data_IF_238732448343
#
_entry.id   IF_238732448343
#
_cell.length_a   1.000
_cell.length_b   1.000
_cell.length_c   1.000
_cell.angle_alpha   90.00
_cell.angle_beta   90.00
_cell.angle_gamma   90.00
#
_symmetry.space_group_name_H-M   'P 1'
#
loop_
_entity.id
_entity.type
_entity.pdbx_description
1 polymer ?
#
# COMPACT_ATOMS: atom_id res chain seq x y z
N UNK A 1 -9.67 -32.97 13.44
CA UNK A 1 -10.01 -31.06 13.08
C UNK A 1 -9.81 -31.03 12.22
N UNK A 2 -10.56 -30.72 10.94
CA UNK A 2 -10.47 -30.69 9.35
C UNK A 2 -9.44 -29.59 8.79
N UNK A 3 -8.45 -29.53 8.48
CA UNK A 3 -8.04 -28.75 7.64
C UNK A 3 -8.26 -27.93 6.36
N UNK A 4 -8.22 -26.66 6.95
CA UNK A 4 -8.97 -25.15 5.91
C UNK A 4 -7.73 -24.57 5.81
N UNK A 5 -6.76 -24.80 5.00
CA UNK A 5 -5.64 -23.88 4.67
C UNK A 5 -5.56 -24.17 3.06
N UNK A 6 -6.72 -23.57 2.31
CA UNK A 6 -6.84 -23.69 0.78
C UNK A 6 -7.06 -22.46 0.30
N UNK A 7 -7.34 -21.15 0.37
CA UNK A 7 -7.35 -19.94 -0.99
C UNK A 7 -6.28 -18.57 -0.42
N UNK A 8 -5.43 -18.72 -0.57
CA UNK A 8 -4.81 -17.56 -1.17
C UNK A 8 -5.74 -17.37 -1.85
N UNK A 9 -6.61 -16.31 -2.02
CA UNK A 9 -7.35 -15.90 -3.21
C UNK A 9 -6.81 -15.85 -4.48
N UNK A 10 -6.96 -17.10 -5.24
CA UNK A 10 -6.58 -17.34 -6.34
C UNK A 10 -8.14 -18.06 -7.26
N UNK A 11 -9.03 -18.18 -6.74
CA UNK A 11 -10.34 -18.38 -7.27
C UNK A 11 -11.72 -17.51 -7.70
N UNK A 12 -11.30 -16.31 -7.52
CA UNK A 12 -12.36 -15.49 -8.05
C UNK A 12 -12.27 -14.18 -8.96
N UNK A 13 -10.81 -14.35 -9.63
CA UNK A 13 -9.98 -13.53 -11.01
C UNK A 13 -10.28 -14.14 -11.87
N UNK A 14 -10.61 -15.09 -12.54
CA UNK A 14 -10.91 -16.29 -14.29
C UNK A 14 -10.32 -14.78 -14.70
N UNK A 15 -9.69 -14.67 -14.81
CA UNK A 15 -8.86 -13.48 -16.81
C UNK A 15 -7.68 -12.87 -16.17
N UNK A 16 -6.72 -13.60 -17.13
CA UNK A 16 -5.46 -12.69 -17.04
C UNK A 16 -4.31 -11.77 -16.41
N UNK A 17 -4.32 -12.58 -14.83
CA UNK A 17 -3.59 -11.76 -13.45
C UNK A 17 -2.34 -13.00 -13.82
N UNK A 18 -1.48 -13.25 -14.99
CA UNK A 18 -0.13 -13.95 -14.70
C UNK A 18 0.77 -13.23 -14.12
N UNK A 19 0.70 -13.16 -12.91
CA UNK A 19 1.83 -12.15 -12.40
C UNK A 19 3.39 -13.33 -12.41
N UNK A 20 3.93 -13.22 -13.18
CA UNK A 20 4.56 -13.95 -13.92
C UNK A 20 5.78 -13.85 -12.57
N UNK A 21 5.85 -15.51 -12.04
CA UNK A 21 6.86 -15.23 -10.95
C UNK A 21 8.31 -14.47 -10.88
N UNK A 22 8.84 -14.61 -12.26
CA UNK A 22 9.79 -13.89 -12.64
C UNK A 22 9.78 -12.75 -13.72
N UNK A 23 9.45 -11.55 -12.83
CA UNK A 23 9.51 -10.45 -13.24
C UNK A 23 10.76 -10.04 -14.15
N UNK A 24 10.24 -8.82 -15.21
CA UNK A 24 11.91 -8.51 -15.66
C UNK A 24 12.58 -7.62 -15.07
N UNK A 25 14.07 -8.06 -14.79
CA UNK A 25 14.98 -7.20 -14.15
C UNK A 25 15.06 -5.38 -13.78
N UNK A 26 15.62 -5.01 -13.23
CA UNK A 26 15.62 -3.99 -13.53
C UNK A 26 16.82 -3.32 -14.94
N UNK A 27 17.85 -3.80 -14.74
CA UNK A 27 18.67 -3.43 -16.42
C UNK A 27 17.22 -3.71 -17.59
N UNK A 28 16.45 -4.50 -17.21
CA UNK A 28 15.62 -4.94 -18.83
C UNK A 28 14.49 -3.98 -18.95
N UNK A 29 13.97 -3.40 -17.79
CA UNK A 29 12.93 -2.27 -17.64
C UNK A 29 13.36 -1.19 -18.84
N UNK A 30 12.13 -0.43 -19.05
CA UNK A 30 12.15 0.75 -19.95
C UNK A 30 12.69 1.63 -19.13
N UNK A 31 12.89 3.15 -19.83
CA UNK A 31 13.29 4.43 -18.56
C UNK A 31 11.90 4.99 -17.98
N UNK A 32 11.13 4.62 -18.45
CA UNK A 32 9.87 5.12 -17.35
C UNK A 32 10.25 4.19 -16.31
N UNK A 33 9.78 3.18 -16.42
CA UNK A 33 9.41 1.85 -15.39
C UNK A 33 10.66 2.02 -14.92
N UNK A 34 12.18 2.13 -15.05
CA UNK A 34 13.76 2.37 -14.00
C UNK A 34 13.42 3.81 -13.45
N UNK A 35 12.74 4.88 -13.68
CA UNK A 35 12.37 6.30 -12.94
C UNK A 35 11.30 6.04 -11.70
N UNK A 36 10.80 5.03 -12.09
CA UNK A 36 9.64 4.80 -11.51
C UNK A 36 10.36 4.00 -10.18
N UNK A 37 10.61 2.73 -10.80
CA UNK A 37 11.52 1.89 -9.44
C UNK A 37 12.55 2.82 -8.96
N UNK A 38 13.63 3.52 -9.39
CA UNK A 38 14.00 4.09 -8.71
C UNK A 38 13.65 5.03 -7.41
N UNK A 39 12.51 5.91 -7.82
CA UNK A 39 12.12 6.59 -7.08
C UNK A 39 10.78 6.17 -6.00
N UNK A 40 10.71 5.25 -6.18
CA UNK A 40 10.47 3.53 -5.00
C UNK A 40 11.57 3.36 -4.20
N UNK A 41 12.36 2.87 -4.93
CA UNK A 41 13.41 1.99 -3.95
C UNK A 41 14.05 3.56 -2.77
N UNK A 42 14.16 4.62 -3.39
CA UNK A 42 14.98 6.00 -2.89
C UNK A 42 14.14 5.88 -1.69
N UNK A 43 12.29 6.02 -1.72
CA UNK A 43 11.72 6.23 -0.42
C UNK A 43 11.31 4.77 0.48
N UNK A 44 11.40 3.89 -0.44
CA UNK A 44 11.58 2.63 1.07
C UNK A 44 12.89 2.30 1.16
N UNK A 45 14.13 3.39 0.85
CA UNK A 45 15.27 2.79 1.56
C UNK A 45 15.04 4.36 2.73
N UNK A 46 14.67 5.06 2.40
CA UNK A 46 14.21 6.16 3.58
C UNK A 46 13.30 5.45 4.67
N UNK A 47 12.71 4.83 4.43
CA UNK A 47 11.91 4.27 5.58
C UNK A 47 12.36 3.06 6.26
N UNK A 48 13.06 2.41 5.12
CA UNK A 48 14.26 1.11 5.97
C UNK A 48 15.06 1.67 6.99
N UNK A 49 15.90 2.67 6.47
CA UNK A 49 16.60 3.36 7.21
C UNK A 49 16.10 3.72 8.61
N UNK A 50 14.88 4.64 9.17
CA UNK A 50 14.24 4.91 10.34
C UNK A 50 13.48 3.85 10.90
N UNK A 51 13.09 2.35 9.86
CA UNK A 51 12.54 1.24 10.46
C UNK A 51 14.14 0.47 11.14
N UNK A 52 15.26 0.63 10.81
CA UNK A 52 15.84 -0.22 11.30
C UNK A 52 16.94 0.95 13.21
N UNK A 53 17.12 2.33 12.51
CA UNK A 53 17.03 3.19 13.57
C UNK A 53 16.30 3.11 14.57
N UNK A 54 15.24 2.75 14.66
CA UNK A 54 14.18 2.36 15.48
C UNK A 54 14.42 1.20 16.12
N UNK A 55 14.55 -0.04 15.53
CA UNK A 55 14.83 -1.11 16.63
C UNK A 55 15.64 -1.88 16.69
N UNK A 56 17.19 -1.02 16.82
CA UNK A 56 18.61 -0.87 16.47
C UNK A 56 18.64 -2.27 15.78
N UNK A 57 18.03 -2.07 13.95
CA UNK A 57 18.73 -3.31 13.23
C UNK A 57 17.53 -4.85 13.18
N UNK A 58 16.93 -4.46 14.69
CA UNK A 58 15.74 -5.61 14.74
C UNK A 58 14.89 -6.01 13.47
N UNK A 59 14.68 -4.80 12.87
CA UNK A 59 13.52 -4.87 11.99
C UNK A 59 14.37 -4.06 11.12
N UNK A 60 13.55 -4.88 9.59
CA UNK A 60 13.85 -3.98 7.99
C UNK A 60 13.02 -4.76 7.29
N UNK A 61 12.91 -3.88 6.03
CA UNK A 61 12.02 -4.26 4.32
C UNK A 61 12.79 -5.33 4.03
N UNK A 62 14.15 -5.88 4.45
CA UNK A 62 15.05 -6.75 4.02
C UNK A 62 15.34 -6.70 2.37
N UNK A 63 15.00 -7.75 1.45
CA UNK A 63 15.50 -7.40 -0.05
C UNK A 63 14.62 -6.33 -0.30
N UNK A 64 13.53 -5.69 -0.07
CA UNK A 64 13.08 -4.84 -0.97
C UNK A 64 13.84 -3.45 -0.91
N UNK A 65 14.34 -3.26 0.14
CA UNK A 65 14.99 -1.74 0.80
C UNK A 65 16.64 -2.02 0.36
N UNK A 66 16.89 -3.01 -0.35
CA UNK A 66 18.38 -3.75 -0.79
C UNK A 66 18.87 -3.80 -2.05
N UNK A 67 17.39 -4.30 -3.20
CA UNK A 67 17.12 -4.85 -4.29
C UNK A 67 16.02 -4.24 -4.97
N UNK A 68 16.54 -3.56 -5.96
CA UNK A 68 15.58 -3.14 -7.18
C UNK A 68 14.80 -4.01 -7.60
N UNK A 69 15.67 -5.10 -8.22
CA UNK A 69 14.07 -6.23 -8.48
C UNK A 69 13.16 -6.81 -8.15
N UNK A 70 12.95 -6.27 -6.56
CA UNK A 70 12.13 -6.85 -5.47
C UNK A 70 11.01 -5.81 -5.70
N UNK A 71 11.25 -4.56 -6.57
CA UNK A 71 9.85 -4.04 -7.07
C UNK A 71 9.56 -4.21 -8.72
N UNK A 72 8.41 -4.67 -8.40
CA UNK A 72 8.06 -5.17 -9.95
C UNK A 72 6.71 -4.14 -10.22
N UNK A 73 7.33 -3.19 -11.12
CA UNK A 73 6.22 -2.72 -12.18
C UNK A 73 6.28 -2.53 -13.39
N UNK A 74 6.47 -3.57 -13.97
CA UNK A 74 6.08 -4.08 -15.52
C UNK A 74 4.76 -4.84 -15.90
N UNK A 75 3.89 -4.66 -14.91
CA UNK A 75 2.31 -5.05 -14.84
C UNK A 75 1.91 -3.92 -15.71
N UNK A 76 1.05 -4.67 -17.26
CA UNK A 76 0.52 -3.68 -17.70
C UNK A 76 -1.12 -4.27 -17.88
N UNK A 77 -1.98 -3.05 -18.08
CA UNK A 77 -3.06 -2.98 -18.35
C UNK A 77 -4.00 -3.15 -16.65
N UNK A 78 -3.18 -3.24 -15.81
CA UNK A 78 -4.02 -3.50 -14.45
C UNK A 78 -3.82 -2.33 -13.40
N UNK A 79 -4.27 -2.07 -12.54
CA UNK A 79 -3.85 -1.20 -11.55
C UNK A 79 -3.11 -2.09 -10.43
N UNK A 80 -1.85 -2.37 -10.19
CA UNK A 80 -1.47 -2.68 -8.95
C UNK A 80 -0.83 -2.28 -7.76
N UNK A 81 -0.97 -2.67 -6.42
CA UNK A 81 -0.72 -2.40 -5.13
C UNK A 81 -0.74 -3.40 -4.40
N UNK A 82 0.19 -4.19 -4.64
CA UNK A 82 0.26 -5.43 -3.97
C UNK A 82 1.76 -6.04 -3.24
N UNK A 83 1.48 -6.38 -1.98
CA UNK A 83 2.59 -6.72 -1.02
C UNK A 83 2.31 -8.13 -0.25
N UNK A 84 2.66 -9.28 -0.56
CA UNK A 84 2.24 -10.30 0.29
C UNK A 84 3.12 -11.54 1.11
N UNK A 85 3.98 -10.36 1.46
CA UNK A 85 4.71 -10.81 2.55
C UNK A 85 6.16 -11.54 1.67
N UNK A 86 6.40 -11.25 0.52
CA UNK A 86 6.81 -12.21 0.03
C UNK A 86 8.27 -11.65 -0.74
N UNK A 87 8.71 -10.43 0.33
CA UNK A 87 10.06 -9.66 -0.42
C UNK A 87 9.63 -9.27 -1.49
N UNK A 88 8.71 -9.01 -1.90
CA UNK A 88 8.48 -8.19 -2.91
C UNK A 88 7.68 -7.17 -3.25
N UNK A 89 7.09 -6.10 -3.80
CA UNK A 89 5.80 -4.59 -3.51
C UNK A 89 5.85 -4.85 -5.60
N UNK A 90 4.67 -5.05 -5.70
CA UNK A 90 3.75 -4.79 -7.47
C UNK A 90 3.27 -3.76 -7.38
N UNK A 91 3.81 -2.96 -8.13
CA UNK A 91 2.78 -1.44 -8.54
C UNK A 91 3.18 -1.02 -9.66
N UNK A 92 1.86 -0.71 -10.14
CA UNK A 92 1.46 -0.11 -11.61
C UNK A 92 2.46 1.22 -12.13
N UNK A 93 2.88 1.43 -13.06
CA UNK A 93 3.11 2.78 -13.19
C UNK A 93 2.29 2.96 -14.79
N UNK A 94 2.39 4.53 -14.30
CA UNK A 94 1.54 5.04 -15.52
C UNK A 94 1.03 4.99 -16.53
N UNK A 95 2.59 4.83 -17.20
CA UNK A 95 3.10 4.34 -18.59
C UNK A 95 2.30 3.16 -19.03
N UNK A 96 1.84 2.35 -17.71
CA UNK A 96 1.62 0.75 -18.20
C UNK A 96 -0.31 1.22 -18.03
N UNK A 97 -0.55 2.23 -17.44
CA UNK A 97 -1.66 2.45 -17.69
C UNK A 97 -2.66 1.71 -19.20
N UNK A 98 -4.02 1.81 -19.15
CA UNK A 98 -4.69 1.87 -20.62
C UNK A 98 -5.29 3.43 -20.42
N UNK A 99 -5.82 3.86 -21.56
CA UNK A 99 -6.13 5.13 -21.17
C UNK A 99 -7.47 5.80 -20.81
N UNK A 100 -8.32 4.29 -20.92
CA UNK A 100 -9.77 4.47 -19.91
C UNK A 100 -9.21 4.50 -18.54
N UNK A 101 -8.02 3.95 -18.32
CA UNK A 101 -7.29 3.78 -16.83
C UNK A 101 -7.03 5.34 -16.58
N UNK A 102 -6.04 5.80 -17.71
CA UNK A 102 -5.59 7.18 -17.21
C UNK A 102 -6.71 8.22 -16.61
N UNK A 103 -7.96 7.80 -17.27
CA UNK A 103 -9.13 8.89 -17.35
C UNK A 103 -9.67 8.82 -16.40
N UNK A 104 -9.95 7.77 -15.80
CA UNK A 104 -10.61 7.43 -14.89
C UNK A 104 -9.57 7.70 -13.54
N UNK A 105 -9.02 7.61 -13.39
CA UNK A 105 -7.69 8.44 -12.01
C UNK A 105 -7.79 9.59 -12.49
N UNK A 106 -8.21 10.77 -13.30
CA UNK A 106 -8.12 11.75 -14.03
C UNK A 106 -9.17 12.07 -13.31
N UNK A 107 -10.45 11.39 -13.42
CA UNK A 107 -11.53 12.08 -13.11
C UNK A 107 -12.39 12.37 -11.68
N UNK A 108 -11.12 11.59 -10.65
CA UNK A 108 -11.56 11.56 -9.37
C UNK A 108 -10.87 13.05 -8.88
N UNK A 109 -10.35 14.00 -9.72
CA UNK A 109 -9.19 15.22 -9.16
C UNK A 109 -10.19 16.25 -10.27
N UNK A 110 -11.22 15.73 -11.33
CA UNK A 110 -11.65 17.02 -12.56
C UNK A 110 -10.38 16.86 -13.45
N UNK A 111 -9.35 16.69 -13.46
CA UNK A 111 -8.17 16.76 -14.59
C UNK A 111 -8.09 16.26 -15.66
N UNK A 112 -6.94 16.70 -16.58
CA UNK A 112 -7.08 15.61 -17.73
C UNK A 112 -6.14 14.65 -17.41
N UNK A 113 -6.04 13.82 -17.89
CA UNK A 113 -4.87 12.59 -18.00
C UNK A 113 -3.67 13.24 -17.94
N UNK A 114 -3.19 14.09 -18.94
CA UNK A 114 -1.77 14.51 -18.37
C UNK A 114 -1.16 15.01 -17.61
N UNK A 115 -2.26 16.19 -16.86
CA UNK A 115 -2.17 16.53 -15.31
C UNK A 115 -2.13 15.88 -14.26
N UNK A 116 -2.70 14.98 -14.45
CA UNK A 116 -3.19 13.45 -13.80
C UNK A 116 -1.84 12.70 -13.30
N UNK A 117 -1.23 12.80 -14.61
CA UNK A 117 0.51 12.01 -14.12
C UNK A 117 1.20 12.31 -13.51
N UNK A 118 1.52 13.44 -12.91
CA UNK A 118 2.14 13.70 -11.95
C UNK A 118 1.92 13.69 -10.40
N UNK A 119 0.13 13.63 -10.36
CA UNK A 119 -0.36 13.50 -9.30
C UNK A 119 -0.52 11.29 -8.70
N UNK A 120 -0.02 11.01 -9.97
CA UNK A 120 -0.30 9.38 -9.57
C UNK A 120 0.95 8.94 -9.60
N UNK A 121 2.53 9.90 -9.92
CA UNK A 121 3.49 9.64 -9.45
C UNK A 121 3.85 9.97 -7.97
N UNK A 122 2.86 11.03 -7.36
CA UNK A 122 2.72 11.32 -6.14
C UNK A 122 2.29 9.98 -5.11
N UNK A 123 1.61 10.19 -5.35
CA UNK A 123 -0.15 8.77 -4.65
C UNK A 123 0.85 7.53 -4.97
N UNK A 124 0.91 6.71 -6.39
CA UNK A 124 1.63 5.00 -6.43
C UNK A 124 3.51 5.06 -5.89
N UNK A 125 3.97 6.31 -6.37
CA UNK A 125 5.57 5.82 -6.63
C UNK A 125 5.89 6.52 -5.29
N UNK A 126 4.83 7.29 -4.37
CA UNK A 126 5.62 7.94 -3.06
C UNK A 126 5.01 6.96 -1.82
N UNK A 127 3.34 7.89 -1.76
CA UNK A 127 2.66 6.87 -0.76
C UNK A 127 2.38 5.64 -0.87
N UNK A 128 1.86 5.01 -1.96
CA UNK A 128 1.73 3.90 -2.39
C UNK A 128 2.56 2.23 -1.87
N UNK A 129 3.59 3.06 -2.29
CA UNK A 129 5.11 2.45 -2.37
C UNK A 129 5.31 2.37 -0.82
N UNK A 130 4.92 3.33 0.14
CA UNK A 130 5.21 3.42 1.35
C UNK A 130 4.29 2.79 2.41
N UNK A 131 2.78 2.66 1.83
CA UNK A 131 1.81 1.56 2.16
C UNK A 131 2.58 0.30 2.54
N UNK A 132 2.86 -0.21 0.86
CA UNK A 132 3.32 -1.84 0.61
C UNK A 132 4.47 -1.78 1.65
N UNK A 133 5.03 -0.78 2.03
CA UNK A 133 6.43 -0.78 2.76
C UNK A 133 5.75 -0.96 4.16
N UNK A 134 4.94 -0.58 4.61
CA UNK A 134 4.03 -0.39 5.96
C UNK A 134 3.29 -2.10 6.05
N UNK A 135 3.05 -2.46 4.96
CA UNK A 135 2.45 -3.73 5.15
C UNK A 135 4.10 -4.80 5.39
N UNK A 136 4.51 -4.45 4.55
CA UNK A 136 6.28 -5.49 5.22
C UNK A 136 6.75 -4.97 6.47
N UNK A 137 6.46 -4.31 6.66
CA UNK A 137 6.89 -4.29 8.68
C UNK A 137 6.02 -4.79 9.41
N UNK A 138 4.83 -4.85 9.17
CA UNK A 138 3.98 -5.41 9.52
C UNK A 138 4.13 -7.05 9.94
N UNK A 139 4.96 -7.18 8.99
CA UNK A 139 5.17 -9.08 8.58
C UNK A 139 6.67 -8.92 8.98
N UNK A 140 7.49 -7.99 8.96
CA UNK A 140 8.43 -8.07 9.67
C UNK A 140 8.73 -8.28 11.10
N UNK A 141 7.63 -7.27 11.86
CA UNK A 141 7.62 -7.18 13.55
C UNK A 141 7.04 -8.48 14.17
N UNK A 142 6.04 -8.75 13.60
CA UNK A 142 4.53 -9.78 13.96
C UNK A 142 5.34 -11.10 13.39
N UNK A 143 5.72 -11.37 12.06
CA UNK A 143 5.94 -12.56 11.80
C UNK A 143 4.94 -12.84 10.37
N UNK A 144 5.70 -13.70 9.28
CA UNK A 144 4.54 -13.80 8.13
C UNK A 144 3.63 -15.12 8.59
N UNK A 145 4.17 -16.40 9.03
CA UNK A 145 3.33 -17.28 9.97
C UNK A 145 2.47 -16.61 10.88
N UNK A 146 2.80 -15.98 11.41
CA UNK A 146 1.55 -15.60 12.80
C UNK A 146 0.53 -14.59 11.80
N UNK A 147 0.97 -13.65 11.07
CA UNK A 147 0.19 -12.43 10.55
C UNK A 147 -1.00 -13.78 9.45
N UNK A 148 -0.56 -14.29 8.87
CA UNK A 148 -1.51 -15.37 7.81
C UNK A 148 -2.59 -16.40 9.24
N UNK A 149 -1.64 -16.46 10.29
CA UNK A 149 -2.66 -17.14 11.13
C UNK A 149 -3.55 -16.40 12.16
N UNK A 150 -3.10 -15.07 12.49
CA UNK A 150 -4.42 -14.67 13.29
C UNK A 150 -4.57 -13.11 12.84
N UNK A 151 -4.58 -12.70 11.50
CA UNK A 151 -4.24 -11.31 11.30
C UNK A 151 -5.57 -11.21 9.55
N UNK A 152 -6.42 -9.99 9.24
CA UNK A 152 -7.44 -10.09 8.27
C UNK A 152 -6.42 -8.66 7.51
N UNK A 153 -6.61 -9.08 6.22
CA UNK A 153 -5.72 -7.85 5.62
C UNK A 153 -6.31 -6.52 5.77
N UNK A 154 -7.71 -6.38 6.21
CA UNK A 154 -8.30 -4.86 6.59
C UNK A 154 -6.95 -4.43 7.79
N UNK A 155 -7.11 -5.50 8.83
CA UNK A 155 -6.09 -4.67 10.06
C UNK A 155 -4.87 -4.79 9.82
N UNK A 156 -4.17 -5.16 8.51
CA UNK A 156 -2.83 -4.88 8.27
C UNK A 156 -3.05 -3.47 7.14
N UNK A 157 -3.58 -3.54 6.05
CA UNK A 157 -3.54 -2.14 5.73
C UNK A 157 -3.88 -1.29 6.59
N UNK A 158 -4.46 -1.26 7.76
CA UNK A 158 -5.14 -0.15 8.47
C UNK A 158 -4.16 0.08 9.55
N UNK A 159 -2.98 -1.20 9.91
CA UNK A 159 -1.79 -0.42 10.71
C UNK A 159 -0.90 0.24 9.54
N UNK A 160 -0.57 -0.75 8.63
CA UNK A 160 0.36 -0.28 7.80
C UNK A 160 0.25 1.46 7.28
N UNK A 161 -1.33 1.74 7.08
CA UNK A 161 -1.62 3.34 7.25
C UNK A 161 -1.13 4.59 8.42
N UNK A 162 -2.16 3.80 9.69
CA UNK A 162 -1.25 4.32 10.49
C UNK A 162 0.24 4.35 11.21
N UNK A 163 0.62 3.27 10.42
CA UNK A 163 3.03 3.49 10.22
C UNK A 163 3.12 4.56 9.21
N UNK A 164 2.78 4.19 8.34
CA UNK A 164 3.40 5.71 7.45
C UNK A 164 3.17 7.04 7.73
N UNK A 165 1.39 6.94 7.67
CA UNK A 165 0.82 8.49 7.97
C UNK A 165 1.61 9.14 9.49
N UNK A 166 2.03 8.43 10.31
CA UNK A 166 2.81 8.75 11.75
C UNK A 166 4.36 9.35 11.21
N UNK A 167 4.94 8.33 10.20
CA UNK A 167 6.31 8.71 9.62
C UNK A 167 6.13 9.78 8.27
N UNK A 168 5.16 9.82 7.41
CA UNK A 168 5.28 10.77 6.81
C UNK A 168 5.12 12.61 7.52
N UNK A 169 4.07 12.77 8.54
CA UNK A 169 4.15 13.36 9.36
C UNK A 169 5.29 13.93 10.09
N UNK A 170 5.95 12.84 10.53
CA UNK A 170 7.08 13.48 10.98
C UNK A 170 8.43 13.76 10.28
N UNK A 171 8.47 12.98 8.45
CA UNK A 171 9.77 13.24 7.55
C UNK A 171 9.85 13.65 6.75
N UNK A 172 8.20 14.24 6.17
CA UNK A 172 7.96 14.56 5.36
C UNK A 172 6.37 15.27 5.17
N UNK A 173 6.13 16.82 5.77
CA UNK A 173 4.79 16.72 6.24
C UNK A 173 4.31 17.56 4.94
N UNK A 174 5.48 18.14 3.89
CA UNK A 174 4.59 18.64 2.32
C UNK A 174 4.00 17.46 1.80
N UNK A 175 4.55 16.43 1.35
CA UNK A 175 3.94 14.96 0.83
C UNK A 175 2.81 14.42 1.71
N UNK A 176 2.86 14.24 3.01
CA UNK A 176 1.42 14.06 4.03
C UNK A 176 0.51 15.19 3.73
N UNK A 177 0.59 16.57 3.74
CA UNK A 177 -0.73 17.73 3.40
C UNK A 177 -1.08 17.07 2.41
N UNK A 178 -0.24 16.90 1.20
CA UNK A 178 -0.35 16.29 0.04
C UNK A 178 -1.30 15.09 -0.44
N UNK A 179 -1.36 13.86 0.52
CA UNK A 179 -1.48 13.16 0.62
C UNK A 179 -3.23 13.04 1.36
N UNK A 180 -3.06 13.49 2.66
CA UNK A 180 -4.45 14.08 3.30
C UNK A 180 -5.24 14.81 2.42
N UNK A 181 -4.80 15.87 1.62
CA UNK A 181 -5.79 16.74 0.48
C UNK A 181 -6.46 16.23 -0.62
N UNK A 182 -5.75 14.71 -1.54
CA UNK A 182 -5.77 13.93 -2.24
C UNK A 182 -7.02 12.88 -2.12
N UNK A 183 -6.37 12.43 -0.67
CA UNK A 183 -7.39 11.35 -0.05
C UNK A 183 -8.77 12.13 0.28
N UNK A 184 -8.94 12.98 0.86
CA UNK A 184 -10.32 13.80 0.84
C UNK A 184 -10.86 13.59 -0.31
N UNK A 185 -10.38 13.90 -1.48
CA UNK A 185 -11.35 14.15 -2.99
C UNK A 185 -11.53 12.36 -3.34
N UNK A 186 -10.97 11.54 -2.94
CA UNK A 186 -10.76 10.61 -3.15
C UNK A 186 -12.19 9.96 -2.52
N UNK A 187 -12.32 10.05 -1.44
CA UNK A 187 -13.44 9.68 -0.33
C UNK A 187 -14.30 10.44 -0.60
N UNK A 188 -14.48 11.94 -0.95
CA UNK A 188 -15.89 12.26 -1.41
C UNK A 188 -16.29 12.00 -2.43
N UNK A 189 -16.01 11.62 -3.52
CA UNK A 189 -16.67 10.69 -4.84
C UNK A 189 -16.94 9.52 -4.41
N UNK A 190 -16.20 8.75 -3.47
CA UNK A 190 -16.64 7.07 -2.79
C UNK A 190 -17.58 7.22 -1.96
N UNK A 191 -17.73 7.81 -1.05
CA UNK A 191 -18.93 8.07 0.02
C UNK A 191 -20.23 7.33 -0.41
N UNK A 192 -20.32 8.28 -1.55
CA UNK A 192 -21.89 7.88 -2.30
C UNK A 192 -22.04 6.91 -2.46
N UNK A 193 -20.81 5.71 -2.61
CA UNK A 193 -21.29 4.40 -3.04
C UNK A 193 -21.00 3.71 -2.17
N UNK A 194 -19.98 3.83 -0.85
CA UNK A 194 -19.60 2.82 -0.39
C UNK A 194 -20.13 3.36 0.78
N UNK A 195 -20.84 4.66 1.59
CA UNK A 195 -21.13 5.01 2.80
C UNK A 195 -19.65 5.50 3.62
N UNK A 196 -20.30 6.52 4.42
CA UNK A 196 -19.25 7.65 5.13
C UNK A 196 -18.29 6.41 6.23
N UNK A 197 -19.26 5.60 6.52
CA UNK A 197 -18.10 4.31 7.33
C UNK A 197 -17.60 3.18 6.95
N UNK A 198 -15.86 3.03 6.97
CA UNK A 198 -15.71 2.06 6.40
C UNK A 198 -15.18 1.25 7.35
N UNK A 199 -15.87 -0.12 7.98
CA UNK A 199 -15.45 -0.49 9.05
C UNK A 199 -14.81 -1.99 8.39
N UNK A 200 -14.36 -3.05 9.22
CA UNK A 200 -13.97 -4.09 8.89
C UNK A 200 -14.53 -5.35 7.90
N UNK A 201 -16.09 -4.84 8.29
CA UNK A 201 -17.11 -5.41 8.03
C UNK A 201 -17.56 -5.27 6.34
N UNK A 202 -17.63 -4.56 6.03
CA UNK A 202 -17.57 -3.55 4.54
C UNK A 202 -16.71 -4.30 3.86
N UNK A 203 -15.46 -4.47 4.28
CA UNK A 203 -14.11 -4.91 3.51
C UNK A 203 -15.12 -6.48 3.46
N UNK A 204 -15.17 -7.00 4.10
CA UNK A 204 -15.85 -8.60 3.85
C UNK A 204 -16.47 -8.63 2.74
N UNK A 205 -18.21 -7.66 2.77
CA UNK A 205 -18.84 -7.31 1.87
C UNK A 205 -18.62 -6.90 0.45
N UNK A 206 -17.74 -6.01 0.66
CA UNK A 206 -16.82 -5.58 -0.61
C UNK A 206 -15.32 -6.23 -1.32
N UNK A 207 -14.72 -7.44 -0.94
CA UNK A 207 -13.59 -8.03 -1.08
C UNK A 207 -13.49 -7.71 -2.48
N UNK A 208 -13.97 -8.64 -3.55
CA UNK A 208 -14.21 -8.36 -5.19
C UNK A 208 -13.98 -7.28 -5.32
N UNK A 209 -14.67 -5.75 -4.87
CA UNK A 209 -14.64 -4.60 -5.35
C UNK A 209 -13.68 -3.95 -4.75
N UNK A 210 -13.25 -3.91 -4.30
CA UNK A 210 -12.10 -3.47 -3.75
C UNK A 210 -10.85 -3.75 -4.27
N UNK A 211 -10.89 -5.65 -4.67
CA UNK A 211 -9.49 -5.87 -5.42
C UNK A 211 -9.24 -6.16 -6.58
N UNK A 212 -10.19 -5.53 -7.14
CA UNK A 212 -10.30 -5.74 -8.65
C UNK A 212 -9.25 -4.73 -9.33
N UNK A 213 -8.13 -5.67 -9.45
CA UNK A 213 -7.02 -4.84 -10.35
C UNK A 213 -7.19 -3.93 -11.64
N UNK A 214 -8.27 -4.62 -12.24
CA UNK A 214 -9.02 -2.73 -13.35
C UNK A 214 -9.55 -1.84 -13.25
N UNK A 215 -10.02 -1.90 -11.83
CA UNK A 215 -10.57 -0.70 -10.71
C UNK A 215 -10.24 -1.02 -9.79
N UNK A 216 -8.97 -0.83 -9.09
CA UNK A 216 -8.48 -0.61 -7.37
C UNK A 216 -9.21 0.44 -6.81
N UNK A 217 -10.43 1.17 -7.03
CA UNK A 217 -10.64 2.60 -6.83
C UNK A 217 -11.18 1.94 -5.22
N UNK A 218 -11.84 0.91 -5.31
CA UNK A 218 -12.03 0.24 -3.68
C UNK A 218 -11.18 0.56 -2.94
N UNK A 219 -10.02 -0.34 -3.58
CA UNK A 219 -8.56 -0.30 -2.30
C UNK A 219 -8.33 0.76 -2.20
N UNK A 220 -8.44 1.73 -3.18
CA UNK A 220 -7.39 3.08 -2.80
C UNK A 220 -8.44 3.96 -2.05
N UNK A 221 -9.50 4.02 -2.32
CA UNK A 221 -10.67 4.41 -1.23
C UNK A 221 -10.69 4.15 0.02
N UNK A 222 -10.55 2.43 0.59
CA UNK A 222 -9.87 2.30 1.74
C UNK A 222 -9.21 2.49 2.35
N UNK A 223 -7.69 2.69 1.62
CA UNK A 223 -6.57 3.23 1.88
C UNK A 223 -6.24 4.48 2.07
N UNK A 224 -7.26 5.67 1.67
CA UNK A 224 -7.41 6.99 1.88
C UNK A 224 -8.07 6.63 3.30
N UNK A 225 -9.00 6.15 3.22
CA UNK A 225 -9.77 6.03 4.71
C UNK A 225 -9.31 6.11 5.90
N UNK A 226 -8.28 4.75 5.97
CA UNK A 226 -7.32 4.70 6.70
C UNK A 226 -6.74 5.94 7.33
N UNK A 227 -6.11 6.68 5.89
CA UNK A 227 -5.15 7.35 6.27
C UNK A 227 -6.02 8.74 7.22
N UNK A 228 -7.03 8.63 6.96
CA UNK A 228 -8.09 9.86 7.79
C UNK A 228 -7.66 9.51 9.36
N UNK A 229 -8.23 8.02 9.47
CA UNK A 229 -8.36 7.40 10.48
C UNK A 229 -7.35 7.58 11.47
N UNK A 230 -5.82 7.25 10.59
CA UNK A 230 -4.67 7.13 10.95
C UNK A 230 -4.66 8.77 11.80
N UNK A 231 -4.57 9.75 10.73
CA UNK A 231 -4.42 10.91 11.39
C UNK A 231 -5.45 11.89 12.69
N UNK A 232 -6.38 11.06 13.05
CA UNK A 232 -7.54 11.57 14.12
C UNK A 232 -6.95 10.89 14.91
N UNK A 233 -6.63 9.85 15.02
CA UNK A 233 -5.81 9.06 15.77
C UNK A 233 -4.39 9.73 16.61
N UNK A 234 -3.79 9.62 15.64
CA UNK A 234 -2.17 10.47 15.95
C UNK A 234 -3.04 11.57 16.37
N UNK A 235 -3.07 12.37 16.17
CA UNK A 235 -3.47 13.69 16.66
C UNK A 235 -4.61 13.54 17.97
N UNK A 236 -5.09 12.68 18.00
CA UNK A 236 -5.89 12.99 19.48
C UNK A 236 -4.44 12.31 20.98
N UNK A 237 -3.64 11.34 20.29
CA UNK A 237 -2.86 10.17 21.44
C UNK A 237 -1.35 10.70 21.27
N UNK A 238 -1.21 11.58 20.40
CA UNK A 238 0.27 12.53 20.28
C UNK A 238 1.17 11.02 19.52
N UNK A 239 0.74 10.02 18.73
CA UNK A 239 1.30 9.00 18.34
C UNK A 239 2.64 9.38 17.28
N UNK A 240 3.44 8.70 17.43
CA UNK A 240 5.02 8.09 16.87
C UNK A 240 4.70 7.03 15.96
N UNK A 241 5.93 7.03 15.14
CA UNK A 241 6.50 6.07 14.52
C UNK A 241 6.97 4.74 15.44
N UNK A 242 7.40 4.57 16.58
CA UNK A 242 8.14 4.33 17.19
C UNK A 242 7.09 3.15 18.05
N UNK A 243 6.15 4.31 18.65
CA UNK A 243 4.77 4.26 19.42
C UNK A 243 3.96 3.14 18.75
N UNK A 244 3.83 2.88 17.64
CA UNK A 244 3.15 2.34 16.27
C UNK A 244 3.54 0.86 16.29
N UNK A 245 5.24 0.99 15.92
CA UNK A 245 6.03 -0.40 16.29
C UNK A 245 5.37 -0.86 17.56
N UNK A 246 5.83 -0.42 18.46
CA UNK A 246 5.19 -0.81 20.13
C UNK A 246 3.91 -1.79 19.94
N UNK A 247 2.83 -0.81 19.63
CA UNK A 247 1.46 -1.46 19.38
C UNK A 247 1.99 -2.94 18.35
N UNK A 248 2.37 -3.39 17.27
CA UNK A 248 2.60 -4.23 16.20
C UNK A 248 2.90 -5.27 17.61
N UNK A 249 4.42 -5.23 17.96
CA UNK A 249 5.05 -5.53 19.13
C UNK A 249 4.26 -6.62 20.30
N UNK A 250 3.29 -5.70 20.93
CA UNK A 250 2.46 -6.39 21.70
C UNK A 250 1.21 -7.02 21.33
N UNK A 251 0.59 -6.70 20.25
CA UNK A 251 -0.43 -7.43 19.89
C UNK A 251 -0.05 -8.52 19.21
N UNK A 252 1.17 -8.93 18.91
CA UNK A 252 1.75 -10.31 18.07
C UNK A 252 2.39 -11.24 20.01
N UNK A 253 2.57 -10.60 21.22
CA UNK A 253 3.02 -10.92 22.19
C UNK A 253 1.64 -11.37 22.98
N UNK A 254 0.50 -10.76 22.66
CA UNK A 254 -0.74 -11.16 23.73
C UNK A 254 -0.59 -9.80 24.70
N UNK A 255 -0.17 -9.10 24.73
CA UNK A 255 -0.12 -8.28 26.26
C UNK A 255 -1.20 -6.76 26.19
N UNK A 256 -2.65 -7.45 25.44
CA UNK A 256 -3.27 -6.27 25.21
C UNK A 256 -4.53 -6.08 26.02
#
# INVERSE_FOLDING_TARGET
MRSSLLAVVWLVAGCDLELTFDPPTYDQLGDAERSAVDRIFARLQAYDARLRAYGAGTYSLGPIAQEKDRIDVSVVDFWMMVNLGDDRIHLTVWENLTDDQRAHYASWFGESPEAAAQRFGYHFYEFMALHLAGVQTVYAVQGVSWVYENRHMFNIDRDAERLVDTYLAETDPALYNFMWSTCGSIIGVYDARYGPWFEMRAYGDHVRELTDPHDPAGQIYMICRHLDAADVRRRAWASSFAAEIDVLERQRSGDY
#
